data_IF_208968407841
#
_entry.id   IF_208968407841
#
_cell.length_a   1.000
_cell.length_b   1.000
_cell.length_c   1.000
_cell.angle_alpha   90.00
_cell.angle_beta   90.00
_cell.angle_gamma   90.00
#
_symmetry.space_group_name_H-M   'P 1'
#
loop_
_entity.id
_entity.type
_entity.pdbx_description
1 polymer ?
#
# COMPACT_ATOMS: atom_id res chain seq x y z
N UNK A 1 3.32 17.75 0.07
CA UNK A 1 3.91 16.47 0.62
C UNK A 1 2.89 15.67 0.60
N UNK A 2 3.04 14.55 0.03
CA UNK A 2 2.50 13.36 -0.16
C UNK A 2 2.27 13.16 1.44
N UNK A 3 1.16 12.65 1.98
CA UNK A 3 0.97 12.33 3.18
C UNK A 3 0.86 10.45 3.43
N UNK A 4 1.07 9.78 2.19
CA UNK A 4 1.05 8.56 2.61
C UNK A 4 2.13 7.70 2.30
N UNK A 5 2.54 6.73 2.87
CA UNK A 5 4.09 5.66 1.95
C UNK A 5 2.96 4.41 1.53
N UNK A 6 3.10 3.99 0.86
CA UNK A 6 2.68 2.97 -0.27
C UNK A 6 3.71 1.42 0.05
N UNK A 7 3.32 0.48 0.83
CA UNK A 7 4.09 -0.70 0.92
C UNK A 7 4.50 -1.39 -0.73
N UNK A 8 5.29 -1.91 -1.48
CA UNK A 8 5.10 -2.01 -2.57
C UNK A 8 5.09 -3.65 -2.66
N UNK A 9 4.96 -4.30 -1.78
CA UNK A 9 4.34 -5.93 -1.56
C UNK A 9 3.17 -6.52 -0.96
N UNK A 10 2.69 -5.62 -0.22
CA UNK A 10 1.37 -5.76 -0.07
C UNK A 10 0.23 -4.45 0.27
N UNK A 11 0.74 -3.39 -0.15
CA UNK A 11 0.04 -2.40 -0.32
C UNK A 11 -0.80 -1.49 0.56
N UNK A 12 -0.03 -2.31 1.83
CA UNK A 12 -0.56 -1.61 3.03
C UNK A 12 0.23 0.00 3.17
N UNK A 13 -1.04 0.93 4.24
CA UNK A 13 -0.62 2.45 4.06
C UNK A 13 -0.24 2.54 5.28
N UNK A 14 1.14 3.33 5.25
CA UNK A 14 1.87 4.07 6.18
C UNK A 14 1.87 5.71 6.32
N UNK A 15 1.66 5.94 7.63
CA UNK A 15 2.38 7.57 7.01
C UNK A 15 3.61 7.47 7.19
N UNK A 16 3.80 9.03 6.66
CA UNK A 16 5.90 9.24 6.90
C UNK A 16 6.42 9.78 8.13
N UNK A 17 6.66 8.52 8.52
CA UNK A 17 7.73 8.00 9.80
C UNK A 17 9.03 9.22 9.88
N UNK A 18 9.42 9.82 10.83
CA UNK A 18 10.89 10.33 10.70
C UNK A 18 11.96 9.20 10.80
N UNK A 19 11.61 8.08 10.85
CA UNK A 19 12.82 7.27 10.59
C UNK A 19 12.65 6.97 9.05
N UNK A 20 13.86 7.12 8.28
CA UNK A 20 13.85 7.16 6.63
C UNK A 20 14.27 5.49 6.81
N UNK A 21 14.65 4.86 7.81
CA UNK A 21 14.35 3.42 7.09
C UNK A 21 13.09 2.47 8.03
N UNK A 22 11.65 3.24 7.72
CA UNK A 22 10.96 2.45 7.86
C UNK A 22 10.34 1.24 7.11
N UNK A 23 10.26 0.18 7.30
CA UNK A 23 9.78 -0.95 6.78
C UNK A 23 8.87 -1.92 6.95
N UNK A 24 7.66 -1.73 6.15
CA UNK A 24 6.05 -1.98 5.97
C UNK A 24 6.31 -3.60 7.24
N UNK A 25 5.17 -3.62 8.17
CA UNK A 25 4.95 -4.90 9.09
C UNK A 25 5.05 -6.37 8.29
N UNK A 26 4.85 -6.62 7.31
CA UNK A 26 4.94 -7.39 6.06
C UNK A 26 6.61 -7.66 5.94
N UNK A 27 7.15 -7.14 6.53
CA UNK A 27 9.03 -6.81 5.50
C UNK A 27 9.24 -5.96 3.90
N UNK A 28 8.07 -5.72 3.69
CA UNK A 28 7.99 -4.75 2.25
C UNK A 28 8.51 -3.67 2.10
N UNK A 29 9.14 -3.14 1.18
CA UNK A 29 9.51 -1.91 1.35
C UNK A 29 7.91 -0.56 1.39
N UNK A 30 8.85 0.27 2.17
CA UNK A 30 7.24 1.99 1.82
C UNK A 30 8.00 2.69 1.10
N UNK A 31 7.40 3.21 -0.06
CA UNK A 31 7.49 3.70 -1.38
C UNK A 31 6.54 5.11 -0.67
N UNK A 32 7.31 6.20 -0.36
CA UNK A 32 6.74 7.72 -0.82
C UNK A 32 6.47 8.61 -2.13
N UNK A 33 6.94 7.89 -2.99
CA UNK A 33 6.69 8.65 -4.58
C UNK A 33 5.37 9.41 -5.01
N UNK A 34 5.34 9.86 -6.27
CA UNK A 34 4.11 10.76 -6.22
C UNK A 34 3.14 9.88 -6.65
N UNK A 35 3.41 8.63 -7.16
CA UNK A 35 2.78 7.98 -8.35
C UNK A 35 2.64 6.14 -6.91
N UNK A 36 3.12 6.36 -5.84
CA UNK A 36 3.07 5.52 -4.92
C UNK A 36 1.82 5.95 -3.66
N UNK A 37 1.90 7.16 -3.55
CA UNK A 37 0.87 8.48 -2.89
C UNK A 37 -0.45 8.75 -3.38
N UNK A 38 -0.91 8.74 -4.83
CA UNK A 38 -1.81 8.89 -5.36
C UNK A 38 -2.44 7.51 -5.30
N UNK A 39 -1.76 6.31 -5.66
CA UNK A 39 -2.57 4.90 -5.45
C UNK A 39 -2.49 4.57 -3.99
N UNK A 40 -1.92 5.00 -3.33
CA UNK A 40 -2.79 4.93 -1.61
C UNK A 40 -4.32 5.79 -2.11
N UNK A 41 -3.81 6.74 -2.40
CA UNK A 41 -5.29 8.05 -2.33
C UNK A 41 -6.54 6.66 -3.09
N UNK A 42 -6.12 6.55 -4.18
CA UNK A 42 -6.89 5.42 -4.90
C UNK A 42 -7.27 4.53 -3.95
N UNK A 43 -6.73 3.63 -3.25
CA UNK A 43 -7.12 2.61 -2.80
C UNK A 43 -7.76 2.96 -1.59
N UNK A 44 -7.52 3.95 -0.80
CA UNK A 44 -8.59 4.98 0.36
C UNK A 44 -9.95 5.14 -0.30
N UNK A 45 -9.89 5.36 -1.68
CA UNK A 45 -11.18 5.92 -2.13
C UNK A 45 -12.13 4.80 -2.68
N UNK A 46 -11.72 3.20 -2.39
CA UNK A 46 -12.13 2.21 -2.45
C UNK A 46 -11.81 1.80 -3.95
N UNK A 47 -11.19 2.04 -4.95
CA UNK A 47 -9.99 1.60 -6.04
C UNK A 47 -9.73 0.20 -5.82
N UNK A 48 -9.73 -0.73 -6.41
CA UNK A 48 -9.48 -2.05 -6.69
C UNK A 48 -9.12 -2.58 -7.86
N UNK A 49 -8.72 -1.89 -8.73
CA UNK A 49 -8.28 -2.94 -9.88
C UNK A 49 -6.50 -2.26 -10.27
N UNK A 50 -6.21 -3.54 -10.49
CA UNK A 50 -5.00 -3.41 -10.19
C UNK A 50 -4.17 -2.56 -11.20
N UNK A 51 -4.64 -2.69 -12.58
CA UNK A 51 -4.22 -1.54 -13.61
C UNK A 51 -4.73 0.20 -13.23
N UNK A 52 -5.49 0.58 -12.40
CA UNK A 52 -5.37 1.53 -12.12
C UNK A 52 -4.77 1.94 -10.97
N UNK A 53 -4.42 0.75 -10.10
CA UNK A 53 -2.97 1.24 -9.17
C UNK A 53 -1.62 0.75 -9.52
N UNK A 54 -1.39 1.59 -10.67
CA UNK A 54 0.14 0.91 -11.61
C UNK A 54 0.53 -0.07 -11.17
N UNK A 55 -0.11 -1.41 -10.98
CA UNK A 55 0.32 -2.96 -10.68
C UNK A 55 0.44 -3.27 -12.06
N UNK A 56 2.34 -4.05 -11.58
CA UNK A 56 2.63 -5.04 -12.57
C UNK A 56 1.86 -6.30 -13.44
N UNK A 57 0.95 -6.35 -12.06
CA UNK A 57 0.57 -8.01 -11.99
C UNK A 57 -1.04 -7.96 -11.48
N UNK A 58 -1.76 -8.49 -11.64
CA UNK A 58 -2.79 -9.06 -11.00
C UNK A 58 -3.14 -9.32 -9.84
N UNK A 59 -3.57 -8.61 -8.94
CA UNK A 59 -3.92 -8.77 -7.48
C UNK A 59 -5.19 -8.82 -6.62
N UNK A 60 -5.62 -9.76 -5.85
CA UNK A 60 -6.82 -9.54 -4.91
C UNK A 60 -6.77 -8.99 -4.08
N UNK A 61 -7.31 -7.80 -4.56
CA UNK A 61 -7.67 -6.33 -3.30
C UNK A 61 -8.69 -6.83 -2.68
N UNK A 62 -9.66 -7.65 -2.92
CA UNK A 62 -11.06 -8.15 -2.32
C UNK A 62 -10.93 -8.23 -0.73
N UNK A 63 -9.97 -8.06 -0.35
CA UNK A 63 -9.81 -8.04 1.15
C UNK A 63 -8.77 -6.77 1.93
N UNK A 64 -8.33 -6.02 1.00
CA UNK A 64 -6.99 -5.44 1.70
C UNK A 64 -7.68 -4.37 2.66
N UNK A 65 -6.91 -4.09 3.42
CA UNK A 65 -7.43 -3.02 4.59
C UNK A 65 -6.17 -1.77 4.28
N UNK A 66 -6.38 -0.84 4.89
CA UNK A 66 -5.05 0.23 4.93
C UNK A 66 -4.23 0.31 5.49
N UNK A 67 -4.51 -0.44 7.37
CA UNK A 67 -3.28 -1.21 7.89
C UNK A 67 -2.53 -2.06 7.79
N UNK A 68 -3.12 -3.31 6.87
CA UNK A 68 -2.98 -4.38 6.83
C UNK A 68 -2.65 -5.03 5.29
N UNK A 69 -2.88 -4.18 4.26
CA UNK A 69 -2.25 -4.46 3.06
C UNK A 69 -3.86 -5.52 2.59
N UNK A 70 -3.19 -6.23 1.85
CA UNK A 70 -3.77 -7.84 1.42
C UNK A 70 -3.83 -8.71 2.39
N UNK A 71 -3.13 -8.61 3.39
CA UNK A 71 -2.42 -9.73 4.13
C UNK A 71 -3.93 -9.82 5.45
N UNK A 72 -4.61 -9.47 5.31
CA UNK A 72 -5.94 -9.53 6.27
C UNK A 72 -6.11 -10.86 6.59
N UNK A 73 -6.26 -12.26 5.32
CA UNK A 73 -6.56 -13.24 5.64
C UNK A 73 -5.49 -14.22 5.53
N UNK A 74 -3.87 -13.79 5.83
CA UNK A 74 -2.93 -14.74 5.86
C UNK A 74 -2.41 -14.97 7.75
N UNK A 75 -3.20 -14.46 8.56
CA UNK A 75 -3.39 -14.28 9.97
C UNK A 75 -4.36 -15.01 10.62
N UNK A 76 -4.82 -16.53 10.23
CA UNK A 76 -5.21 -17.78 10.80
C UNK A 76 -4.46 -18.96 11.05
#
# INVERSE_FOLDING_TARGET
MSKHLLCQDCLAISEPSSNENATCSCGGDLCGCLTCANDAEKLLSGERDYRRLHLEAPIDLSHWSASSGIRALQAA
#
